data_IF_099456410485
#
_entry.id   IF_099456410485
#
_cell.length_a   1.000
_cell.length_b   1.000
_cell.length_c   1.000
_cell.angle_alpha   90.00
_cell.angle_beta   90.00
_cell.angle_gamma   90.00
#
_symmetry.space_group_name_H-M   'P 1'
#
loop_
_entity.id
_entity.type
_entity.pdbx_description
1 polymer ?
#
# COMPACT_ATOMS: atom_id res chain seq x y z
N UNK A 1 -1.23 -0.52 21.07
CA UNK A 1 -1.19 -0.14 19.74
C UNK A 1 -0.56 1.42 19.67
N UNK A 2 0.63 1.10 18.77
CA UNK A 2 1.57 2.48 18.92
C UNK A 2 0.34 3.61 18.07
N UNK A 3 0.75 4.84 18.08
CA UNK A 3 -0.46 5.87 16.71
C UNK A 3 0.04 5.38 15.88
N UNK A 4 1.41 5.16 15.85
CA UNK A 4 2.29 5.13 14.20
C UNK A 4 1.66 4.04 13.61
N UNK A 5 1.51 3.10 14.26
CA UNK A 5 1.24 2.11 13.04
C UNK A 5 -0.31 1.61 12.50
N UNK A 6 -1.49 2.29 13.25
CA UNK A 6 -2.69 3.21 12.97
C UNK A 6 -2.21 4.12 11.52
N UNK A 7 -1.78 4.90 11.62
CA UNK A 7 -1.42 6.47 10.62
C UNK A 7 -0.82 5.25 9.27
N UNK A 8 0.23 4.44 9.36
CA UNK A 8 0.66 4.03 8.37
C UNK A 8 0.03 3.02 7.57
N UNK A 9 -1.07 2.60 8.59
CA UNK A 9 -1.92 1.30 7.90
C UNK A 9 -2.68 1.96 7.33
N UNK A 10 -3.54 3.46 7.91
CA UNK A 10 -4.36 4.31 6.97
C UNK A 10 -3.57 4.51 5.65
N UNK A 11 -2.40 5.26 5.64
CA UNK A 11 -1.73 5.35 4.85
C UNK A 11 -1.16 4.61 3.15
N UNK A 12 -1.22 2.89 4.00
CA UNK A 12 -1.31 2.01 2.66
C UNK A 12 -2.44 2.36 2.10
N UNK A 13 -3.47 2.07 3.35
CA UNK A 13 -4.96 2.14 2.41
C UNK A 13 -5.32 3.07 1.27
N UNK A 14 -4.90 4.08 1.54
CA UNK A 14 -4.98 5.51 0.99
C UNK A 14 -3.51 5.03 -0.44
N UNK A 15 -2.95 4.70 -0.07
CA UNK A 15 -2.29 4.08 -1.64
C UNK A 15 -2.45 3.05 -2.36
N UNK A 16 -3.30 2.08 -2.00
CA UNK A 16 -3.96 0.97 -2.46
C UNK A 16 -5.07 1.45 -3.42
N UNK A 17 -6.28 2.22 -2.78
CA UNK A 17 -6.75 2.68 -3.10
C UNK A 17 -6.32 3.62 -4.77
N UNK A 18 -5.94 4.63 -4.20
CA UNK A 18 -5.30 5.66 -5.57
C UNK A 18 -4.68 4.52 -6.52
N UNK A 19 -4.11 3.71 -6.22
CA UNK A 19 -3.48 2.70 -7.31
C UNK A 19 -4.46 2.41 -7.99
N UNK A 20 -5.88 1.32 -7.18
CA UNK A 20 -6.26 0.95 -7.72
C UNK A 20 -7.29 2.12 -8.88
N UNK A 21 -7.34 3.31 -8.35
CA UNK A 21 -7.86 4.42 -9.12
C UNK A 21 -7.46 4.91 -10.57
N UNK A 22 -6.03 4.22 -10.69
CA UNK A 22 -4.72 4.59 -11.74
C UNK A 22 -4.11 3.14 -12.36
N UNK A 23 -4.89 3.22 -13.83
CA UNK A 23 -4.21 2.30 -14.44
C UNK A 23 -2.90 2.27 -14.55
N UNK A 24 -2.27 3.38 -14.70
CA UNK A 24 -0.54 3.32 -15.05
C UNK A 24 0.01 3.04 -13.49
N UNK A 25 -0.48 3.53 -12.50
CA UNK A 25 0.00 3.40 -11.80
C UNK A 25 0.12 1.56 -11.31
N UNK A 26 -1.46 1.15 -11.43
CA UNK A 26 -1.51 -0.69 -11.07
C UNK A 26 -0.79 -1.02 -11.93
N UNK A 27 -0.17 -1.36 -13.15
CA UNK A 27 0.72 -1.37 -14.17
C UNK A 27 2.29 -1.09 -13.99
N UNK A 28 2.62 -0.35 -13.37
CA UNK A 28 3.90 0.00 -12.44
C UNK A 28 4.00 -0.42 -11.43
N UNK A 29 3.09 -0.81 -11.07
CA UNK A 29 3.43 -1.55 -9.11
C UNK A 29 3.38 -3.05 -9.65
N UNK A 30 2.87 -3.94 -11.04
CA UNK A 30 2.88 -5.32 -11.20
C UNK A 30 4.00 -6.03 -11.45
N UNK A 31 4.46 -6.83 -10.67
CA UNK A 31 5.69 -7.71 -10.56
C UNK A 31 7.08 -7.08 -9.85
N UNK A 32 6.58 -6.21 -8.79
CA UNK A 32 7.38 -5.36 -8.43
C UNK A 32 7.60 -6.33 -6.83
N UNK A 33 8.83 -6.05 -6.06
CA UNK A 33 8.78 -6.04 -4.58
C UNK A 33 8.27 -5.36 -3.70
N UNK A 34 8.19 -5.87 -2.17
CA UNK A 34 7.78 -5.11 -1.67
C UNK A 34 8.64 -3.57 -1.13
N UNK A 35 10.02 -3.31 -1.09
CA UNK A 35 10.54 -2.17 -1.10
C UNK A 35 10.70 -1.49 -2.50
N UNK A 36 10.36 -1.63 -3.38
CA UNK A 36 10.20 -0.81 -4.89
C UNK A 36 8.58 -0.39 -4.94
N UNK A 37 7.94 -1.90 -4.05
CA UNK A 37 6.60 -0.52 -3.82
C UNK A 37 6.38 0.57 -2.88
N UNK A 38 7.12 0.32 -1.80
CA UNK A 38 7.06 1.48 -1.14
C UNK A 38 8.08 2.74 -1.35
N UNK A 39 8.65 2.42 -2.46
CA UNK A 39 9.86 3.53 -2.64
C UNK A 39 8.84 4.51 -3.94
N UNK A 40 7.94 3.57 -4.57
CA UNK A 40 7.01 4.24 -5.36
C UNK A 40 5.89 4.81 -4.60
N UNK A 41 5.39 4.19 -3.66
CA UNK A 41 4.10 5.16 -3.10
C UNK A 41 4.91 6.58 -2.19
N UNK A 42 6.58 6.18 -1.91
CA UNK A 42 7.07 7.76 -0.99
C UNK A 42 7.10 8.84 -2.14
N UNK A 43 7.32 8.04 -3.47
CA UNK A 43 7.29 8.81 -4.79
C UNK A 43 5.73 9.92 -4.89
N UNK A 44 4.63 9.06 -4.30
CA UNK A 44 3.44 9.53 -4.58
C UNK A 44 2.92 10.16 -3.06
N UNK A 45 3.84 10.23 -2.69
CA UNK A 45 3.75 10.95 -1.41
C UNK A 45 3.20 10.46 -0.03
N UNK A 46 3.13 8.93 -0.52
CA UNK A 46 2.78 8.03 0.80
C UNK A 46 3.33 7.19 1.68
N UNK A 47 3.28 7.34 3.07
CA UNK A 47 4.64 6.98 4.17
C UNK A 47 3.88 5.25 4.65
N UNK A 48 4.60 4.69 4.08
CA UNK A 48 4.14 3.44 5.22
C UNK A 48 5.34 2.14 4.82
N UNK A 49 5.53 1.81 5.69
CA UNK A 49 6.79 0.63 6.26
C UNK A 49 6.71 -0.53 4.94
N UNK A 50 7.85 -1.47 4.83
CA UNK A 50 7.94 -2.67 4.20
C UNK A 50 7.18 -3.98 5.06
N UNK A 51 6.96 -3.74 6.35
CA UNK A 51 6.51 -3.98 7.62
C UNK A 51 5.10 -4.35 7.49
N UNK A 52 4.68 -3.24 7.09
CA UNK A 52 3.05 -2.97 7.07
C UNK A 52 2.53 -3.51 6.01
N UNK A 53 3.24 -2.82 4.60
CA UNK A 53 2.66 -3.42 3.24
C UNK A 53 2.90 -5.12 3.21
N UNK A 54 3.91 -5.80 3.92
CA UNK A 54 4.15 -7.51 3.89
C UNK A 54 2.96 -7.70 5.24
N UNK A 55 2.58 -6.95 5.96
CA UNK A 55 1.16 -7.56 6.66
C UNK A 55 0.22 -7.70 6.25
N UNK A 56 -0.36 -6.61 5.14
CA UNK A 56 -1.71 -6.31 4.55
C UNK A 56 -1.38 -7.59 3.57
N UNK A 57 -0.51 -7.62 2.70
CA UNK A 57 -0.60 -8.38 1.51
C UNK A 57 -0.63 -10.08 2.82
N UNK A 58 0.28 -10.28 3.29
CA UNK A 58 0.15 -11.74 4.20
C UNK A 58 -1.50 -11.81 4.84
N UNK A 59 -1.82 -10.69 5.45
CA UNK A 59 -3.19 -10.75 6.43
C UNK A 59 -4.43 -10.85 5.43
N UNK A 60 -4.41 -10.52 3.94
CA UNK A 60 -5.28 -10.78 2.87
C UNK A 60 -5.95 -9.22 3.22
N UNK A 61 -5.23 -8.54 3.55
CA UNK A 61 -6.34 -6.97 4.02
C UNK A 61 -6.28 -6.45 2.47
N UNK A 62 -5.55 -6.51 1.34
CA UNK A 62 -5.89 -6.05 -0.36
C UNK A 62 -7.35 -7.01 -1.04
N UNK A 63 -8.13 -7.81 0.06
CA UNK A 63 -9.05 -8.53 -0.31
C UNK A 63 -10.59 -8.31 0.12
N UNK A 64 -10.51 -6.75 1.11
CA UNK A 64 -11.98 -6.46 0.93
C UNK A 64 -12.51 -5.29 0.06
N UNK A 65 -13.27 -6.47 -0.39
CA UNK A 65 -14.11 -5.68 -2.06
C UNK A 65 -15.10 -4.76 -1.53
N UNK A 66 -15.42 -3.59 -1.80
CA UNK A 66 -16.65 -3.32 -1.07
C UNK A 66 -17.84 -3.81 -1.79
N UNK A 67 -18.78 -4.12 -0.67
CA UNK A 67 -20.34 -4.70 -1.01
C UNK A 67 -21.11 -3.30 -1.27
#
# INVERSE_FOLDING_TARGET
MDNSEAAEQEQLESFLAHAAASGTLRARLGGLDAYQVVAIAAEEGFHFGVTTLHRAVCTGYVMRRPR
#
